data_IF_306512264831
#
_entry.id   IF_306512264831
#
_cell.length_a   1.000
_cell.length_b   1.000
_cell.length_c   1.000
_cell.angle_alpha   90.00
_cell.angle_beta   90.00
_cell.angle_gamma   90.00
#
_symmetry.space_group_name_H-M   'P 1'
#
loop_
_entity.id
_entity.type
_entity.pdbx_description
1 polymer ?
#
# COMPACT_ATOMS: atom_id res chain seq x y z
N UNK A 1 4.20 -5.80 9.88
CA UNK A 1 3.57 -4.60 8.14
C UNK A 1 2.34 -4.73 8.00
N UNK A 2 1.41 -5.77 7.79
CA UNK A 2 0.20 -5.65 7.53
C UNK A 2 -0.87 -4.85 8.07
N UNK A 3 -0.02 -4.96 9.48
CA UNK A 3 -1.52 -4.12 10.64
C UNK A 3 -0.48 -3.19 11.11
N UNK A 4 1.37 -2.78 10.54
CA UNK A 4 1.98 -2.04 11.36
C UNK A 4 1.21 -0.31 10.88
N UNK A 5 1.33 0.33 11.91
CA UNK A 5 0.76 1.62 11.51
C UNK A 5 1.36 2.95 11.40
N UNK A 6 1.29 3.96 11.13
CA UNK A 6 2.18 5.42 11.39
C UNK A 6 2.44 5.38 12.66
N UNK A 7 3.90 5.91 13.13
CA UNK A 7 4.26 6.44 14.46
C UNK A 7 3.92 7.62 15.06
N UNK A 8 3.77 8.00 15.81
CA UNK A 8 3.22 9.63 16.79
C UNK A 8 4.88 9.77 17.12
N UNK A 9 5.05 11.12 16.80
CA UNK A 9 6.01 11.90 17.26
C UNK A 9 6.02 12.85 17.86
N UNK A 10 6.21 13.79 19.24
CA UNK A 10 6.05 14.68 19.84
C UNK A 10 6.67 16.28 19.33
N UNK A 11 7.04 16.25 18.14
CA UNK A 11 7.80 16.91 16.91
C UNK A 11 7.21 17.12 15.70
N UNK A 12 6.98 18.21 14.97
CA UNK A 12 6.60 18.03 13.73
C UNK A 12 7.38 17.04 12.64
N UNK A 13 6.96 16.44 11.58
CA UNK A 13 4.83 16.59 11.23
C UNK A 13 4.22 15.28 12.10
N UNK A 14 4.74 15.37 13.48
CA UNK A 14 3.91 14.60 14.34
C UNK A 14 3.17 12.92 13.66
N UNK A 15 3.11 12.32 12.69
CA UNK A 15 3.16 11.15 12.17
C UNK A 15 4.26 11.23 11.05
N UNK A 16 4.65 9.94 11.36
CA UNK A 16 5.32 9.55 10.70
C UNK A 16 5.41 8.04 10.18
N UNK A 17 5.94 7.42 8.49
CA UNK A 17 6.02 6.36 8.68
C UNK A 17 6.40 5.12 9.02
N UNK A 18 6.39 3.83 9.95
CA UNK A 18 7.10 3.69 10.69
C UNK A 18 8.81 2.72 9.16
N UNK A 19 9.63 3.06 9.76
CA UNK A 19 10.90 2.75 9.01
C UNK A 19 10.92 1.07 9.00
N UNK A 20 10.54 0.35 9.71
CA UNK A 20 10.54 -1.09 9.29
C UNK A 20 8.59 -1.59 8.95
N UNK A 21 8.41 -0.64 8.35
CA UNK A 21 7.22 -1.34 7.57
C UNK A 21 6.13 -0.63 7.91
N UNK A 22 4.92 -0.04 6.73
CA UNK A 22 3.91 0.33 6.68
C UNK A 22 2.64 -0.35 6.21
N UNK A 23 1.59 -0.92 6.71
CA UNK A 23 0.39 -1.05 6.05
C UNK A 23 0.64 -1.10 4.65
N UNK A 24 0.33 -1.21 3.63
CA UNK A 24 -0.06 -0.97 2.58
C UNK A 24 -0.85 -0.90 2.44
N UNK A 25 -2.07 -1.07 2.63
CA UNK A 25 -3.57 -0.33 3.16
C UNK A 25 -3.80 0.89 3.81
N UNK A 26 -2.85 1.24 4.74
CA UNK A 26 -2.91 2.15 5.21
C UNK A 26 -1.98 3.18 4.57
N UNK A 27 -1.20 3.22 3.62
CA UNK A 27 0.12 3.66 3.01
C UNK A 27 -1.04 4.08 1.57
N UNK A 28 -1.73 2.94 0.68
CA UNK A 28 -2.62 3.28 0.02
C UNK A 28 -4.06 2.72 -0.02
N UNK A 29 -4.76 3.21 0.81
CA UNK A 29 -6.34 3.46 1.33
C UNK A 29 -7.13 2.73 -0.47
N UNK A 30 -6.81 3.52 -1.41
CA UNK A 30 -7.41 2.72 -2.78
C UNK A 30 -7.10 1.74 -2.53
N UNK A 31 -6.38 0.79 -2.53
CA UNK A 31 -6.51 -0.64 -2.54
C UNK A 31 -7.38 -1.26 -1.77
N UNK A 32 -7.69 -0.53 -0.49
CA UNK A 32 -9.13 -1.35 -0.07
C UNK A 32 -10.69 -1.64 -1.30
N UNK A 33 -10.07 -1.00 -2.44
CA UNK A 33 -11.45 -1.31 -3.58
C UNK A 33 -10.68 -2.84 -4.14
N UNK A 34 -9.67 -3.59 -3.61
CA UNK A 34 -9.54 -4.91 -4.26
C UNK A 34 -10.62 -5.87 -3.94
N UNK A 35 -11.38 -5.26 -1.95
CA UNK A 35 -12.51 -6.21 -1.81
C UNK A 35 -13.75 -6.26 -2.61
N UNK A 36 -13.67 -5.15 -3.81
CA UNK A 36 -15.41 -4.82 -4.37
C UNK A 36 -15.77 -6.07 -4.63
N UNK A 37 -17.00 -6.24 -5.09
CA UNK A 37 -17.64 -7.01 -5.35
C UNK A 37 -17.64 -7.41 -6.77
N UNK A 38 -17.59 -8.41 -7.80
CA UNK A 38 -17.31 -8.75 -9.14
C UNK A 38 -15.87 -8.29 -9.80
N UNK A 39 -16.12 -9.02 -11.09
CA UNK A 39 -14.82 -8.98 -12.10
C UNK A 39 -14.26 -9.87 -12.70
N UNK A 40 -13.79 -10.58 -13.52
CA UNK A 40 -13.52 -11.51 -14.33
C UNK A 40 -12.08 -11.97 -13.84
N UNK A 41 -12.25 -13.23 -13.58
CA UNK A 41 -10.62 -14.14 -12.95
C UNK A 41 -10.20 -13.43 -11.15
N UNK A 42 -11.24 -13.01 -11.12
CA UNK A 42 -11.12 -12.23 -9.05
C UNK A 42 -10.89 -13.05 -8.62
N UNK A 43 -11.16 -14.69 -8.90
CA UNK A 43 -10.62 -15.88 -8.04
C UNK A 43 -8.81 -15.93 -8.50
N UNK A 44 -8.57 -16.12 -9.48
CA UNK A 44 -7.39 -16.45 -9.88
C UNK A 44 -6.93 -15.17 -9.21
N UNK A 45 -6.92 -14.34 -9.56
CA UNK A 45 -5.96 -12.92 -8.76
C UNK A 45 -5.92 -13.12 -7.66
N UNK A 46 -6.65 -13.27 -6.73
CA UNK A 46 -6.61 -13.41 -5.41
C UNK A 46 -5.76 -14.28 -5.19
N UNK A 47 -5.50 -16.06 -5.18
CA UNK A 47 -5.14 -17.35 -5.02
C UNK A 47 -3.64 -16.28 -5.82
N UNK A 48 -2.89 -15.42 -6.64
CA UNK A 48 -1.77 -15.27 -6.84
C UNK A 48 -1.47 -14.91 -6.32
N UNK A 49 -2.48 -13.06 -5.79
CA UNK A 49 -1.52 -12.67 -5.12
C UNK A 49 -1.36 -13.29 -3.32
N UNK A 50 -2.36 -14.39 -2.75
CA UNK A 50 -2.42 -15.36 -1.45
C UNK A 50 -0.88 -16.14 -1.42
N UNK A 51 -0.61 -16.54 -3.33
CA UNK A 51 0.84 -17.41 -3.73
C UNK A 51 1.69 -16.85 -3.25
N UNK A 52 1.60 -15.42 -3.81
CA UNK A 52 2.97 -14.57 -3.94
C UNK A 52 3.27 -14.30 -2.22
N UNK A 53 2.66 -13.50 -1.59
CA UNK A 53 1.99 -13.27 -0.33
C UNK A 53 2.81 -13.97 0.94
N UNK A 54 2.51 -15.73 0.30
CA UNK A 54 2.98 -16.52 1.42
C UNK A 54 4.48 -16.73 0.93
N UNK A 55 4.78 -16.76 -0.13
CA UNK A 55 6.37 -16.90 -0.24
C UNK A 55 7.29 -15.48 0.19
N UNK A 56 6.58 -14.30 0.04
CA UNK A 56 7.42 -13.46 0.68
C UNK A 56 7.12 -12.90 2.15
N UNK A 57 6.56 -14.12 2.73
CA UNK A 57 6.34 -14.08 3.98
C UNK A 57 7.53 -15.12 4.72
N UNK A 58 7.98 -16.19 3.58
CA UNK A 58 8.88 -17.03 3.74
C UNK A 58 10.21 -16.37 3.69
N UNK A 59 10.21 -15.65 2.77
CA UNK A 59 11.67 -14.35 2.33
C UNK A 59 11.95 -13.85 3.43
N UNK A 60 11.41 -13.28 4.40
CA UNK A 60 12.14 -13.30 6.19
C UNK A 60 12.74 -12.60 5.90
N UNK A 61 12.98 -11.14 5.23
CA UNK A 61 13.60 -9.55 5.72
C UNK A 61 12.35 -8.47 4.98
N UNK A 62 12.18 -7.60 6.26
CA UNK A 62 12.19 -6.06 5.40
C UNK A 62 13.66 -5.61 4.96
N UNK A 63 14.59 -6.52 5.82
CA UNK A 63 15.95 -5.11 5.06
C UNK A 63 16.06 -3.79 6.47
N UNK A 64 16.79 -3.23 5.56
CA UNK A 64 16.78 -1.84 5.72
C UNK A 64 15.57 -1.10 5.69
N UNK A 65 15.48 0.15 6.58
CA UNK A 65 14.27 1.23 6.37
C UNK A 65 13.53 1.37 5.01
N UNK A 66 12.42 1.26 5.12
CA UNK A 66 11.76 0.79 4.20
C UNK A 66 10.09 1.91 4.69
N UNK A 67 9.47 2.26 3.36
CA UNK A 67 8.04 2.79 3.79
C UNK A 67 7.33 1.89 2.93
N UNK A 68 6.43 1.36 3.26
CA UNK A 68 5.20 -0.11 3.16
C UNK A 68 6.53 -1.37 2.94
N UNK A 69 6.19 -2.20 1.78
CA UNK A 69 6.95 -3.48 1.47
C UNK A 69 7.18 -3.34 0.69
N UNK A 70 8.64 -2.98 0.11
CA UNK A 70 9.30 -3.29 -1.20
C UNK A 70 9.06 -4.63 -2.21
N UNK A 71 8.18 -5.50 -0.98
CA UNK A 71 8.80 -6.57 -2.08
C UNK A 71 7.30 -6.88 -2.40
N UNK A 72 6.56 -6.25 -1.68
CA UNK A 72 4.74 -6.62 -2.15
C UNK A 72 4.53 -5.62 -3.64
N UNK A 73 5.82 -4.86 -4.49
CA UNK A 73 5.34 -4.56 -6.00
C UNK A 73 5.20 -5.56 -6.93
N UNK A 74 5.74 -6.95 -6.52
CA UNK A 74 5.25 -7.75 -7.19
C UNK A 74 4.11 -8.72 -7.13
N UNK A 75 2.71 -7.69 -6.66
CA UNK A 75 1.56 -7.78 -6.09
C UNK A 75 0.91 -6.85 -7.28
N UNK A 76 1.45 -5.99 -7.66
CA UNK A 76 1.15 -5.17 -8.44
C UNK A 76 -0.06 -5.05 -10.04
N UNK A 77 0.76 -6.10 -10.67
CA UNK A 77 0.13 -6.59 -11.52
C UNK A 77 -1.24 -7.76 -11.62
N UNK A 78 -1.21 -8.50 -10.06
CA UNK A 78 -2.48 -8.84 -10.03
C UNK A 78 -3.46 -7.72 -9.47
N UNK A 79 -3.49 -7.03 -8.28
CA UNK A 79 -3.84 -5.84 -8.01
C UNK A 79 -4.91 -5.01 -8.97
N UNK A 80 -4.00 -4.64 -9.86
CA UNK A 80 -4.73 -3.80 -10.91
C UNK A 80 -5.63 -4.73 -12.05
N UNK A 81 -5.51 -6.19 -12.17
CA UNK A 81 -5.98 -6.60 -12.70
C UNK A 81 -7.27 -6.54 -12.05
N UNK A 82 -7.57 -6.51 -11.08
CA UNK A 82 -8.62 -7.17 -9.69
C UNK A 82 -9.16 -5.64 -9.89
N UNK A 83 -8.62 -4.50 -9.89
CA UNK A 83 -9.18 -3.16 -9.60
C UNK A 83 -9.67 -2.37 -11.24
N UNK A 84 -9.32 -3.09 -12.26
CA UNK A 84 -9.93 -3.23 -13.89
C UNK A 84 -10.81 -3.76 -13.93
N UNK A 85 -10.79 -5.26 -13.21
CA UNK A 85 -12.15 -6.11 -13.73
C UNK A 85 -12.66 -5.42 -12.34
N UNK A 86 -12.79 -5.22 -11.27
CA UNK A 86 -13.87 -4.91 -10.67
C UNK A 86 -14.84 -3.45 -10.44
N UNK A 87 -13.98 -2.74 -11.92
CA UNK A 87 -14.04 -1.31 -11.86
C UNK A 87 -15.75 -0.73 -12.56
N UNK A 88 -16.56 0.09 -11.64
CA UNK A 88 -17.34 0.54 -12.19
C UNK A 88 -17.74 1.22 -13.35
N UNK A 89 -18.67 1.77 -14.21
CA UNK A 89 -18.37 2.31 -15.19
C UNK A 89 -18.53 3.74 -15.16
N UNK A 90 -18.51 4.05 -13.86
CA UNK A 90 -18.72 5.97 -13.56
C UNK A 90 -17.63 5.54 -12.40
N UNK A 91 -16.45 7.07 -12.08
CA UNK A 91 -16.04 6.68 -11.09
C UNK A 91 -17.16 7.70 -9.93
N UNK A 92 -16.77 7.11 -8.79
CA UNK A 92 -17.50 7.45 -7.47
C UNK A 92 -16.50 8.58 -6.87
N UNK A 93 -17.29 9.54 -6.07
CA UNK A 93 -16.32 10.42 -5.24
C UNK A 93 -15.41 9.70 -4.10
N UNK A 94 -16.07 9.01 -3.97
CA UNK A 94 -15.21 7.79 -2.84
C UNK A 94 -14.40 7.21 -3.25
N UNK A 95 -13.76 6.98 -4.14
CA UNK A 95 -12.84 6.17 -5.53
C UNK A 95 -12.02 7.12 -5.55
N UNK A 96 -12.28 8.43 -5.76
CA UNK A 96 -11.28 9.79 -6.24
C UNK A 96 -10.87 9.88 -4.97
N UNK A 97 -11.26 10.19 -3.55
CA UNK A 97 -11.06 10.43 -2.28
C UNK A 97 -10.12 9.36 -2.06
N UNK A 98 -10.10 8.12 -1.69
CA UNK A 98 -9.15 6.94 -1.69
C UNK A 98 -8.06 7.21 -2.29
N UNK A 99 -7.95 7.27 -3.99
CA UNK A 99 -6.86 7.89 -4.96
C UNK A 99 -5.95 9.17 -4.13
N UNK A 100 -6.96 10.32 -4.16
CA UNK A 100 -6.54 11.52 -3.73
C UNK A 100 -5.66 11.00 -2.36
N UNK A 101 -6.00 10.30 -1.13
CA UNK A 101 -5.58 10.39 0.08
C UNK A 101 -4.56 9.28 -0.39
N UNK A 102 -4.32 8.29 -1.06
CA UNK A 102 -3.13 7.26 -1.34
C UNK A 102 -2.35 8.52 -1.89
N UNK A 103 -2.46 9.17 -2.92
CA UNK A 103 -1.27 9.60 -3.46
C UNK A 103 -0.73 10.74 -2.39
N UNK A 104 -1.46 11.67 -1.44
CA UNK A 104 -1.31 12.58 -0.68
C UNK A 104 -0.23 11.76 0.71
N UNK A 105 -0.69 10.77 1.06
CA UNK A 105 0.37 9.32 1.89
C UNK A 105 1.72 9.06 1.18
N UNK A 106 1.34 8.76 -0.21
CA UNK A 106 3.02 8.23 -0.87
C UNK A 106 3.69 9.52 -1.17
N UNK A 107 3.12 10.87 -1.21
CA UNK A 107 3.82 11.75 -1.98
C UNK A 107 4.15 12.50 -0.74
N UNK A 108 3.72 12.52 0.93
CA UNK A 108 4.03 12.86 2.02
C UNK A 108 5.35 11.98 2.37
N UNK A 109 5.41 10.40 1.97
CA UNK A 109 6.75 9.64 2.35
C UNK A 109 8.00 9.89 1.57
N UNK A 110 7.51 10.32 0.24
CA UNK A 110 8.72 10.55 -0.30
C UNK A 110 9.13 12.21 0.11
N UNK A 111 8.49 12.78 -0.07
CA UNK A 111 8.66 14.33 0.49
C UNK A 111 9.87 14.02 1.81
N UNK A 112 9.79 13.21 2.95
CA UNK A 112 10.09 12.71 4.14
C UNK A 112 11.30 12.64 3.56
N UNK A 113 11.36 11.27 3.01
CA UNK A 113 12.66 10.73 2.28
C UNK A 113 13.26 11.51 1.60
N UNK A 114 13.16 12.41 0.72
CA UNK A 114 13.82 13.25 -0.19
C UNK A 114 14.34 14.52 0.63
N UNK A 115 13.74 15.24 1.33
CA UNK A 115 13.91 16.60 1.81
C UNK A 115 13.92 16.48 3.56
N UNK A 116 14.09 15.70 3.99
CA UNK A 116 14.46 15.39 5.21
C UNK A 116 15.02 14.21 6.25
N UNK A 117 15.64 14.35 7.33
CA UNK A 117 16.33 13.42 7.97
C UNK A 117 15.70 12.22 8.66
N UNK A 118 14.23 12.47 8.83
CA UNK A 118 13.63 11.94 9.53
C UNK A 118 13.65 10.38 9.02
N UNK A 119 14.15 10.78 7.74
CA UNK A 119 13.61 9.03 6.98
C UNK A 119 15.43 8.83 6.78
N UNK A 120 16.32 7.36 7.00
CA UNK A 120 17.29 7.69 6.88
C UNK A 120 17.87 5.70 6.54
N UNK A 121 18.66 5.63 5.86
CA UNK A 121 18.81 3.85 6.09
C UNK A 121 20.05 3.78 7.00
#
# INVERSE_FOLDING_TARGET
>A
MLFQGFESVSYFPHILPNGFGCSIFLASPFLCLLFREGGRYKVAAWVAIASLTLVLWCHGNPGSWQFSYRYAMILLPWMFLLLTANGTAKITVSEISLFAVSVAINGMATWLFLWTEQIQP
#
